data_IF_731903452938
#
_entry.id   IF_731903452938
#
_cell.length_a   1.000
_cell.length_b   1.000
_cell.length_c   1.000
_cell.angle_alpha   90.00
_cell.angle_beta   90.00
_cell.angle_gamma   90.00
#
_symmetry.space_group_name_H-M   'P 1'
#
loop_
_entity.id
_entity.type
_entity.pdbx_description
1 polymer ?
#
# COMPACT_ATOMS: atom_id res chain seq x y z
N UNK A 1 33.57 11.88 4.11
CA UNK A 1 32.74 12.39 2.94
C UNK A 1 31.20 11.22 2.91
N UNK A 2 30.73 11.94 3.05
CA UNK A 2 29.26 11.51 2.96
C UNK A 2 28.74 11.78 1.55
N UNK A 3 28.81 10.91 0.66
CA UNK A 3 28.20 10.71 -1.01
C UNK A 3 27.27 10.98 -0.79
N UNK A 4 26.60 11.49 -1.62
CA UNK A 4 25.14 12.27 -2.10
C UNK A 4 24.49 11.14 -2.13
N UNK A 5 23.04 11.21 -1.11
CA UNK A 5 22.36 10.28 -0.93
C UNK A 5 21.41 10.52 -2.07
N UNK A 6 21.26 8.87 -2.64
CA UNK A 6 19.81 8.94 -3.52
C UNK A 6 19.31 8.18 -3.02
N UNK A 7 17.53 8.74 -3.45
CA UNK A 7 16.16 7.91 -2.62
C UNK A 7 16.25 7.25 -4.24
N UNK A 8 15.99 5.69 -4.00
CA UNK A 8 15.29 5.21 -4.97
C UNK A 8 14.10 4.92 -5.44
N UNK A 9 13.56 5.55 -4.09
CA UNK A 9 12.02 5.35 -4.15
C UNK A 9 11.12 3.83 -3.91
N UNK A 10 12.21 2.90 -4.04
CA UNK A 10 11.77 1.60 -4.05
C UNK A 10 10.93 1.10 -3.03
N UNK A 11 10.84 1.48 -1.97
CA UNK A 11 9.17 1.09 -0.89
C UNK A 11 8.06 1.53 -1.26
N UNK A 12 8.72 2.94 -1.26
CA UNK A 12 7.72 4.18 -1.76
C UNK A 12 6.18 2.90 -3.05
N UNK A 13 7.18 2.90 -3.99
CA UNK A 13 7.03 2.08 -4.81
C UNK A 13 6.19 0.86 -4.94
N UNK A 14 6.75 0.05 -4.27
CA UNK A 14 5.72 -1.54 -3.33
C UNK A 14 4.97 -0.94 -3.07
N UNK A 15 5.04 0.28 -1.92
CA UNK A 15 3.60 0.33 -1.34
C UNK A 15 2.28 1.04 -2.14
N UNK A 16 2.75 1.68 -3.16
CA UNK A 16 1.93 1.88 -4.50
C UNK A 16 1.60 1.63 -5.26
N UNK A 17 1.82 0.39 -5.65
CA UNK A 17 1.81 -0.92 -6.17
C UNK A 17 0.53 -2.08 -5.30
N UNK A 18 0.81 -2.31 -4.13
CA UNK A 18 -0.11 -2.59 -3.10
C UNK A 18 -1.07 -1.90 -3.05
N UNK A 19 -1.26 -0.69 -2.62
CA UNK A 19 -2.43 -0.05 -2.46
C UNK A 19 -3.26 -0.01 -3.98
N UNK A 20 -3.00 -0.06 -5.23
CA UNK A 20 -3.46 -0.14 -6.62
C UNK A 20 -4.10 -1.16 -6.52
N UNK A 21 -4.05 -2.28 -5.95
CA UNK A 21 -4.98 -3.85 -6.01
C UNK A 21 -6.26 -3.44 -5.15
N UNK A 22 -6.04 -2.66 -3.66
CA UNK A 22 -7.29 -2.70 -3.18
C UNK A 22 -8.30 -1.23 -3.72
N UNK A 23 -7.65 -0.93 -4.65
CA UNK A 23 -8.23 0.39 -4.82
C UNK A 23 -9.60 0.80 -5.03
N UNK A 24 -10.21 0.33 -5.68
CA UNK A 24 -11.58 -0.09 -6.79
C UNK A 24 -12.45 -0.99 -5.74
N UNK A 25 -12.13 -1.43 -4.53
CA UNK A 25 -13.62 -1.63 -3.62
C UNK A 25 -14.66 -0.82 -3.42
N UNK A 26 -16.13 -1.16 -4.21
CA UNK A 26 -17.22 -0.62 -3.58
C UNK A 26 -18.07 -2.03 -2.67
N UNK A 27 -18.70 -0.92 -2.23
CA UNK A 27 -19.84 -1.38 -0.74
C UNK A 27 -21.14 -1.18 -1.69
N UNK A 28 -21.83 -2.07 -1.51
CA UNK A 28 -23.21 -2.01 -2.57
C UNK A 28 -24.19 -2.20 -0.85
N UNK A 29 -25.00 -1.74 -0.56
CA UNK A 29 -26.15 -1.72 0.44
C UNK A 29 -27.42 -2.00 -0.23
N UNK A 30 -28.23 -3.12 -0.17
CA UNK A 30 -29.58 -4.05 -0.34
C UNK A 30 -30.17 -3.28 0.96
N UNK A 31 -31.52 -3.55 0.18
CA UNK A 31 -32.87 -3.61 1.12
C UNK A 31 -32.97 -4.89 1.30
N UNK A 32 -33.92 -5.19 2.13
CA UNK A 32 -34.73 -6.50 2.54
C UNK A 32 -35.35 -7.47 1.53
N UNK A 33 -35.53 -6.51 0.38
CA UNK A 33 -36.34 -7.18 -0.51
C UNK A 33 -35.26 -7.13 -1.77
N UNK A 34 -33.73 -6.94 -1.27
CA UNK A 34 -32.74 -7.43 -2.33
C UNK A 34 -32.51 -6.39 -2.99
N UNK A 35 -33.13 -5.14 -3.26
CA UNK A 35 -32.95 -4.02 -4.18
C UNK A 35 -31.71 -2.55 -3.35
N UNK A 36 -30.78 -2.98 -4.71
CA UNK A 36 -29.57 -2.11 -4.57
C UNK A 36 -30.27 -0.58 -4.04
N UNK A 37 -29.90 -0.28 -2.75
CA UNK A 37 -30.33 1.58 -2.26
C UNK A 37 -29.24 1.99 -2.37
N UNK A 38 -27.85 1.85 -1.87
CA UNK A 38 -26.71 2.73 -2.48
C UNK A 38 -25.37 1.66 -2.69
N UNK A 39 -24.81 2.66 -3.64
CA UNK A 39 -23.38 2.13 -3.69
C UNK A 39 -22.53 2.92 -3.50
N UNK A 40 -21.41 2.34 -3.28
CA UNK A 40 -20.22 3.69 -2.58
C UNK A 40 -18.99 2.86 -2.82
N UNK A 41 -17.93 3.91 -2.95
CA UNK A 41 -16.99 3.45 -3.11
C UNK A 41 -15.36 3.59 -2.13
N UNK A 42 -15.19 2.82 -1.05
CA UNK A 42 -14.66 2.35 -0.09
C UNK A 42 -13.19 3.19 -0.24
N UNK A 43 -12.70 4.44 0.18
CA UNK A 43 -11.56 4.89 0.60
C UNK A 43 -10.50 3.97 1.00
N UNK A 44 -9.39 3.78 0.06
CA UNK A 44 -8.19 3.44 0.75
C UNK A 44 -6.67 4.38 1.16
N UNK A 45 -6.11 3.94 2.09
CA UNK A 45 -5.08 4.95 2.54
C UNK A 45 -3.97 4.37 3.52
N UNK A 46 -2.71 4.78 3.21
CA UNK A 46 -1.58 4.19 3.96
C UNK A 46 -1.01 4.53 5.23
N UNK A 47 -1.45 3.65 6.71
CA UNK A 47 -0.86 4.76 7.77
C UNK A 47 -1.15 4.06 8.62
N UNK A 48 -0.36 3.98 10.04
CA UNK A 48 -0.58 2.87 10.99
C UNK A 48 -2.40 2.98 11.06
N UNK A 49 -2.72 1.61 12.18
CA UNK A 49 -4.18 1.61 11.89
C UNK A 49 -4.28 2.84 13.69
N UNK A 50 -3.49 2.74 14.68
CA UNK A 50 -4.04 4.00 15.25
C UNK A 50 -4.22 4.78 15.55
N UNK A 51 -3.30 5.80 14.16
CA UNK A 51 -3.64 6.97 13.88
C UNK A 51 -5.00 7.28 13.03
N UNK A 52 -5.97 6.21 12.72
CA UNK A 52 -7.15 6.17 12.51
C UNK A 52 -8.08 6.33 13.28
N UNK A 53 -8.00 5.45 14.83
CA UNK A 53 -8.24 5.24 15.64
C UNK A 53 -8.01 6.39 16.60
N UNK A 54 -7.22 7.07 16.59
CA UNK A 54 -6.94 8.31 17.58
C UNK A 54 -7.85 9.25 16.93
N UNK A 55 -7.75 9.34 15.26
CA UNK A 55 -8.95 10.61 14.62
C UNK A 55 -10.65 10.04 14.87
N UNK A 56 -10.68 8.91 15.28
CA UNK A 56 -11.84 8.80 15.01
C UNK A 56 -12.37 9.16 16.57
N UNK A 57 -11.29 8.90 17.49
CA UNK A 57 -11.66 9.10 19.10
C UNK A 57 -11.82 10.55 19.63
N UNK A 58 -10.79 11.57 18.48
CA UNK A 58 -10.94 12.97 18.65
C UNK A 58 -12.19 14.17 18.32
N UNK A 59 -12.91 13.28 17.88
CA UNK A 59 -14.19 14.37 16.66
C UNK A 59 -15.12 13.85 18.08
N UNK A 60 -14.77 14.17 19.17
CA UNK A 60 -16.68 15.05 20.26
C UNK A 60 -17.40 16.04 19.87
N UNK A 61 -16.75 16.56 18.99
CA UNK A 61 -17.58 18.40 18.69
C UNK A 61 -17.68 17.64 17.42
N UNK A 62 -19.41 17.77 17.67
CA UNK A 62 -20.64 17.39 16.42
C UNK A 62 -20.67 18.68 15.48
N UNK A 63 -20.49 19.50 15.97
CA UNK A 63 -20.11 21.04 15.16
C UNK A 63 -18.83 20.40 14.02
N UNK A 64 -18.26 19.53 14.13
CA UNK A 64 -17.27 19.88 13.07
C UNK A 64 -17.36 18.56 12.16
N UNK A 65 -17.14 18.76 10.74
CA UNK A 65 -16.90 17.54 9.76
C UNK A 65 -16.12 16.15 10.14
N UNK A 66 -16.61 14.94 9.99
CA UNK A 66 -15.91 13.84 11.02
C UNK A 66 -14.37 13.96 9.88
N UNK A 67 -13.62 13.70 11.32
CA UNK A 67 -12.18 13.64 10.35
C UNK A 67 -11.73 12.52 9.74
N UNK A 68 -12.72 11.48 9.70
CA UNK A 68 -12.20 9.80 8.77
C UNK A 68 -13.91 9.70 8.70
N UNK A 69 -13.97 9.24 6.82
CA UNK A 69 -15.36 8.99 6.84
C UNK A 69 -15.36 7.28 6.73
N UNK A 70 -16.12 6.84 7.19
CA UNK A 70 -16.30 5.26 7.34
C UNK A 70 -17.74 5.03 6.42
N UNK A 71 -17.20 3.67 5.45
CA UNK A 71 -16.59 2.71 5.84
C UNK A 71 -15.12 3.40 5.00
N UNK A 72 -13.94 2.56 5.41
CA UNK A 72 -12.61 2.70 5.09
C UNK A 72 -11.59 1.17 5.00
N UNK A 73 -10.70 1.11 4.40
CA UNK A 73 -9.73 0.54 4.14
C UNK A 73 -8.25 1.05 4.74
N UNK A 74 -7.41 0.47 5.11
CA UNK A 74 -6.13 0.73 6.08
C UNK A 74 -5.05 -0.16 5.31
N UNK A 75 -4.19 0.55 5.36
CA UNK A 75 -2.93 -0.64 5.39
C UNK A 75 -1.62 -0.16 5.52
N UNK A 76 -0.69 -0.90 6.58
CA UNK A 76 0.94 -0.51 6.90
C UNK A 76 2.17 -1.39 6.43
N UNK A 77 2.92 -1.51 6.44
CA UNK A 77 3.78 -2.33 6.30
C UNK A 77 4.28 -2.76 8.10
N UNK A 78 4.19 -4.03 8.37
CA UNK A 78 4.24 -4.35 9.74
C UNK A 78 5.76 -5.27 10.09
N UNK A 79 6.65 -5.15 9.00
CA UNK A 79 7.94 -5.87 9.23
C UNK A 79 9.04 -6.10 7.65
N UNK A 80 9.61 -5.95 7.64
CA UNK A 80 10.82 -6.54 6.66
C UNK A 80 11.25 -7.24 7.35
N UNK A 81 11.61 -8.38 6.36
CA UNK A 81 12.35 -9.73 6.41
C UNK A 81 13.28 -10.11 5.42
N UNK A 82 14.44 -10.62 5.51
CA UNK A 82 15.45 -11.35 4.61
C UNK A 82 14.88 -12.58 4.02
N UNK A 83 14.81 -13.09 2.98
CA UNK A 83 14.35 -14.36 2.68
C UNK A 83 15.30 -15.00 1.86
N UNK A 84 16.27 -16.20 2.97
CA UNK A 84 17.04 -17.10 2.56
C UNK A 84 17.03 -18.21 1.49
N UNK A 85 15.43 -18.06 1.62
CA UNK A 85 15.30 -19.34 0.33
C UNK A 85 15.82 -19.42 -0.93
N UNK A 86 15.51 -17.30 -1.49
CA UNK A 86 15.60 -16.94 -2.44
C UNK A 86 17.35 -16.45 -2.57
N UNK A 87 18.24 -17.15 -1.77
CA UNK A 87 19.35 -16.58 -1.74
C UNK A 87 19.90 -16.23 -3.20
N UNK A 88 20.44 -15.25 -3.57
CA UNK A 88 21.16 -15.00 -4.71
C UNK A 88 22.61 -14.73 -4.50
N UNK A 89 23.77 -15.04 -5.79
CA UNK A 89 25.36 -15.04 -5.47
C UNK A 89 25.40 -13.75 -5.37
N UNK A 90 26.21 -13.42 -4.32
CA UNK A 90 26.66 -12.29 -4.01
C UNK A 90 27.64 -11.66 -5.06
N UNK A 91 28.49 -12.16 -6.02
CA UNK A 91 29.47 -11.80 -6.31
C UNK A 91 28.52 -11.75 -8.56
N UNK A 92 27.60 -12.12 -8.38
CA UNK A 92 26.74 -11.85 -9.61
C UNK A 92 26.31 -10.82 -9.85
N UNK A 93 26.67 -9.89 -11.08
CA UNK A 93 26.20 -8.54 -11.48
C UNK A 93 25.81 -8.52 -12.97
N UNK A 94 24.27 -7.60 -12.61
CA UNK A 94 23.44 -7.49 -13.76
C UNK A 94 24.42 -6.72 -14.61
N UNK A 95 23.83 -6.88 -16.03
CA UNK A 95 25.06 -5.72 -16.72
C UNK A 95 23.91 -5.09 -17.38
N UNK A 96 23.56 -3.70 -18.01
CA UNK A 96 22.77 -3.37 -19.15
C UNK A 96 23.52 -2.33 -19.89
N UNK A 97 22.76 -2.79 -21.31
CA UNK A 97 23.58 -1.88 -22.09
C UNK A 97 22.40 -0.61 -22.06
N UNK A 98 22.53 0.61 -21.60
CA UNK A 98 22.13 1.76 -22.24
C UNK A 98 22.74 2.20 -23.91
N UNK A 99 21.72 2.31 -24.59
CA UNK A 99 22.05 2.82 -25.99
C UNK A 99 21.43 4.44 -25.85
N UNK A 100 22.24 5.27 -25.54
CA UNK A 100 21.90 6.73 -26.27
C UNK A 100 21.71 7.02 -27.63
N UNK A 101 21.06 7.93 -28.04
CA UNK A 101 20.63 8.37 -29.39
C UNK A 101 22.47 9.01 -29.77
N UNK A 102 22.99 9.47 -29.02
CA UNK A 102 24.27 9.96 -28.99
C UNK A 102 25.39 8.81 -29.87
N UNK A 103 25.19 7.77 -29.90
CA UNK A 103 26.06 6.57 -30.11
C UNK A 103 27.51 5.94 -29.44
N UNK A 104 27.10 6.66 -27.46
CA UNK A 104 27.99 6.27 -26.99
C UNK A 104 27.28 5.16 -26.25
N UNK A 105 27.82 3.90 -26.29
CA UNK A 105 27.33 2.97 -25.44
C UNK A 105 27.91 2.78 -24.24
N UNK A 106 26.67 2.89 -23.18
CA UNK A 106 27.31 2.74 -21.23
C UNK A 106 26.79 1.50 -20.89
N UNK A 107 27.74 1.23 -20.11
CA UNK A 107 27.84 -0.16 -19.36
C UNK A 107 27.17 0.12 -18.32
N UNK A 108 25.86 -0.31 -17.73
CA UNK A 108 25.64 -0.14 -16.39
C UNK A 108 25.49 -1.66 -15.74
N UNK A 109 26.20 -1.15 -14.38
CA UNK A 109 26.75 -2.25 -13.90
C UNK A 109 26.07 -2.46 -12.30
N UNK A 110 25.03 -3.50 -12.29
CA UNK A 110 24.53 -3.38 -10.98
C UNK A 110 24.59 -4.93 -10.20
N UNK A 111 24.72 -4.80 -9.14
CA UNK A 111 25.08 -5.97 -8.05
C UNK A 111 23.54 -6.51 -7.88
N UNK A 112 23.21 -7.84 -7.83
CA UNK A 112 22.15 -8.92 -7.60
C UNK A 112 21.78 -8.22 -6.25
N UNK A 113 20.20 -7.65 -6.60
CA UNK A 113 19.13 -7.21 -5.66
C UNK A 113 19.62 -8.16 -4.20
N UNK A 114 19.44 -7.99 -3.12
CA UNK A 114 19.08 -9.10 -1.81
C UNK A 114 17.29 -8.89 -1.61
N UNK A 115 17.16 -10.48 -1.31
CA UNK A 115 15.34 -10.83 -1.44
C UNK A 115 15.05 -10.30 -0.02
N UNK A 116 14.26 -9.56 0.17
CA UNK A 116 13.50 -9.12 1.25
C UNK A 116 12.40 -9.48 1.20
N UNK A 117 11.19 -10.10 2.13
CA UNK A 117 9.58 -9.82 2.36
C UNK A 117 9.27 -8.79 2.87
N UNK A 118 8.13 -8.35 2.36
CA UNK A 118 7.75 -6.69 3.07
C UNK A 118 6.18 -7.20 3.40
N UNK A 119 6.11 -7.26 4.85
CA UNK A 119 4.86 -7.67 5.63
C UNK A 119 3.67 -6.38 5.43
N UNK A 120 2.84 -6.47 4.71
CA UNK A 120 1.91 -5.63 4.71
C UNK A 120 0.48 -6.20 5.99
N UNK A 121 -0.36 -5.20 6.03
CA UNK A 121 -1.19 -5.81 6.99
C UNK A 121 -2.45 -4.66 6.65
N UNK A 122 -3.50 -5.49 6.08
CA UNK A 122 -4.71 -4.94 5.89
C UNK A 122 -5.62 -4.50 6.93
N UNK A 123 -6.54 -3.42 6.96
CA UNK A 123 -7.55 -3.44 8.36
C UNK A 123 -8.59 -2.85 7.61
N UNK A 124 -9.74 -2.78 8.33
CA UNK A 124 -11.11 -2.02 7.45
C UNK A 124 -12.01 -1.74 8.67
N UNK A 125 -11.86 -0.42 8.63
CA UNK A 125 -13.06 0.24 9.63
C UNK A 125 -14.46 0.52 9.14
N UNK A 126 -15.46 0.13 9.64
CA UNK A 126 -17.04 0.13 9.62
C UNK A 126 -17.41 0.78 10.76
N UNK A 127 -18.70 1.39 10.44
CA UNK A 127 -19.54 1.18 11.50
C UNK A 127 -20.41 -0.16 11.89
N UNK A 128 -20.75 -0.65 10.62
CA UNK A 128 -21.63 -1.71 10.58
C UNK A 128 -20.86 -3.39 10.39
N UNK A 129 -21.19 -3.99 10.83
CA UNK A 129 -20.70 -5.85 10.90
C UNK A 129 -20.55 -5.87 9.04
N UNK A 130 -21.87 -5.95 8.72
CA UNK A 130 -22.21 -6.44 7.27
C UNK A 130 -21.58 -5.79 6.10
N UNK A 131 -21.01 -4.41 6.48
CA UNK A 131 -20.19 -3.60 5.53
C UNK A 131 -18.81 -4.06 5.72
N UNK A 132 -18.68 -4.19 7.36
CA UNK A 132 -17.08 -4.76 7.13
C UNK A 132 -16.61 -6.39 6.18
N UNK A 133 -17.60 -7.48 6.63
CA UNK A 133 -17.75 -8.75 5.78
C UNK A 133 -17.86 -8.33 4.52
N UNK A 134 -18.78 -7.45 3.91
CA UNK A 134 -18.84 -7.47 2.37
C UNK A 134 -17.42 -6.99 1.82
N UNK A 135 -16.36 -6.15 2.31
CA UNK A 135 -15.47 -5.73 1.91
C UNK A 135 -14.41 -7.04 1.91
N UNK A 136 -14.12 -7.83 2.85
CA UNK A 136 -13.66 -9.21 3.06
C UNK A 136 -14.04 -9.79 2.17
N UNK A 137 -14.94 -10.39 1.85
CA UNK A 137 -15.11 -11.24 0.54
C UNK A 137 -14.94 -10.74 -1.00
#
# INVERSE_FOLDING_TARGET
>A
MLGQQFYHETIRNVVVGFGTIFNNIQLVRKDNSGVIQQTMKVPLAYGPRQKFLVRLNDDADLSKAAAVTLPRIGFEITGLTYDPGRKLNRVQKFKKVKSDTSKTQQLDTQYMPVPYNINFQLYILAKQSDDALQIVE
#
